data_IF_136565276120
#
_entry.id   IF_136565276120
#
_cell.length_a   1.000
_cell.length_b   1.000
_cell.length_c   1.000
_cell.angle_alpha   90.00
_cell.angle_beta   90.00
_cell.angle_gamma   90.00
#
_symmetry.space_group_name_H-M   'P 1'
#
loop_
_entity.id
_entity.type
_entity.pdbx_description
1 polymer ?
#
# COMPACT_ATOMS: atom_id res chain seq x y z
N UNK A 1 -28.23 -19.60 -17.20
CA UNK A 1 -27.40 -18.09 -17.66
C UNK A 1 -26.45 -17.76 -18.58
N UNK A 2 -26.23 -16.74 -19.46
CA UNK A 2 -24.85 -16.46 -20.19
C UNK A 2 -24.38 -15.45 -19.59
N UNK A 3 -22.87 -15.26 -19.97
CA UNK A 3 -21.88 -14.07 -19.85
C UNK A 3 -22.36 -12.49 -19.55
N UNK A 4 -23.19 -12.30 -20.96
CA UNK A 4 -24.07 -11.75 -21.62
C UNK A 4 -25.20 -10.66 -21.11
N UNK A 5 -25.73 -11.27 -19.69
CA UNK A 5 -26.90 -11.88 -18.97
C UNK A 5 -26.34 -10.91 -17.64
N UNK A 6 -25.43 -11.60 -17.14
CA UNK A 6 -24.65 -11.46 -15.79
C UNK A 6 -24.33 -9.88 -15.45
N UNK A 7 -23.13 -9.69 -16.90
CA UNK A 7 -22.42 -8.65 -16.95
C UNK A 7 -23.73 -7.32 -16.95
N UNK A 8 -24.66 -7.36 -17.81
CA UNK A 8 -25.50 -6.24 -18.14
C UNK A 8 -26.66 -5.80 -16.94
N UNK A 9 -26.85 -7.47 -16.32
CA UNK A 9 -27.80 -7.04 -14.58
C UNK A 9 -27.21 -7.01 -13.75
N UNK A 10 -25.72 -6.75 -13.44
CA UNK A 10 -25.23 -6.74 -12.09
C UNK A 10 -25.07 -8.01 -11.40
N UNK A 11 -25.36 -8.80 -12.04
CA UNK A 11 -25.96 -10.12 -11.06
C UNK A 11 -24.90 -11.17 -10.27
N UNK A 12 -23.77 -10.35 -10.23
CA UNK A 12 -22.28 -10.90 -9.37
C UNK A 12 -22.70 -10.12 -7.87
N UNK A 13 -23.01 -8.94 -8.47
CA UNK A 13 -23.25 -7.32 -7.23
C UNK A 13 -24.07 -7.89 -6.43
N UNK A 14 -25.43 -8.26 -6.94
CA UNK A 14 -27.19 -8.39 -6.47
C UNK A 14 -26.73 -9.98 -5.90
N UNK A 15 -25.85 -11.19 -6.33
CA UNK A 15 -25.88 -12.51 -5.69
C UNK A 15 -25.46 -11.71 -3.88
N UNK A 16 -24.12 -10.99 -4.22
CA UNK A 16 -23.19 -10.75 -3.37
C UNK A 16 -23.72 -10.37 -2.42
N UNK A 17 -25.10 -9.04 -2.54
CA UNK A 17 -25.90 -8.28 -1.63
C UNK A 17 -27.20 -9.16 -0.96
N UNK A 18 -27.20 -10.71 -2.09
CA UNK A 18 -28.35 -11.07 -1.60
C UNK A 18 -29.85 -10.74 -2.05
N UNK A 19 -29.62 -9.80 -2.78
CA UNK A 19 -30.65 -9.39 -4.06
C UNK A 19 -31.46 -10.09 -4.82
N UNK A 20 -30.60 -11.65 -5.22
CA UNK A 20 -31.28 -11.76 -6.88
C UNK A 20 -32.44 -12.48 -5.95
N UNK A 21 -33.31 -13.51 -6.69
CA UNK A 21 -34.43 -13.79 -7.16
C UNK A 21 -33.70 -15.20 -6.48
N UNK A 22 -34.92 -15.98 -6.11
CA UNK A 22 -34.90 -17.45 -5.90
C UNK A 22 -34.16 -18.36 -7.08
N UNK A 23 -34.72 -17.80 -8.55
CA UNK A 23 -34.93 -18.43 -9.95
C UNK A 23 -33.64 -17.90 -10.04
N UNK A 24 -33.07 -16.70 -9.75
CA UNK A 24 -31.68 -16.23 -10.46
C UNK A 24 -30.33 -16.52 -10.04
N UNK A 25 -30.89 -16.99 -8.47
CA UNK A 25 -29.56 -17.86 -7.43
C UNK A 25 -29.44 -19.19 -8.16
N UNK A 26 -30.59 -20.13 -8.43
CA UNK A 26 -30.18 -21.19 -8.81
C UNK A 26 -29.44 -20.98 -9.95
N UNK A 27 -29.98 -20.47 -10.98
CA UNK A 27 -29.55 -20.26 -12.26
C UNK A 27 -27.96 -19.82 -12.63
N UNK A 28 -27.53 -19.02 -11.39
CA UNK A 28 -26.50 -18.12 -11.10
C UNK A 28 -25.09 -19.41 -10.86
N UNK A 29 -25.93 -19.90 -9.75
CA UNK A 29 -24.83 -21.17 -9.02
C UNK A 29 -24.69 -22.48 -9.76
N UNK A 30 -25.65 -22.71 -10.54
CA UNK A 30 -25.32 -23.42 -11.87
C UNK A 30 -24.24 -23.23 -12.81
N UNK A 31 -24.45 -21.70 -13.28
CA UNK A 31 -23.08 -21.00 -14.05
C UNK A 31 -21.86 -20.91 -13.57
N UNK A 32 -21.62 -21.18 -11.94
CA UNK A 32 -20.54 -20.68 -11.37
C UNK A 32 -19.67 -22.29 -10.99
N UNK A 33 -20.87 -23.31 -11.05
CA UNK A 33 -20.46 -24.72 -10.79
C UNK A 33 -19.33 -25.14 -12.66
N UNK A 34 -20.08 -24.58 -13.75
CA UNK A 34 -19.49 -24.26 -15.31
C UNK A 34 -18.39 -23.78 -15.41
N UNK A 35 -18.21 -23.24 -14.55
CA UNK A 35 -16.94 -21.76 -14.54
C UNK A 35 -16.37 -21.75 -13.13
N UNK A 36 -14.94 -22.66 -13.02
CA UNK A 36 -14.47 -22.05 -11.59
C UNK A 36 -13.62 -21.06 -11.60
N UNK A 37 -13.29 -20.11 -12.46
CA UNK A 37 -12.80 -19.52 -12.40
C UNK A 37 -13.35 -17.97 -11.90
N UNK A 38 -14.98 -18.32 -12.33
CA UNK A 38 -15.58 -16.98 -11.94
C UNK A 38 -15.71 -17.65 -10.20
N UNK A 39 -15.54 -18.04 -10.17
CA UNK A 39 -15.68 -18.46 -8.81
C UNK A 39 -15.04 -17.87 -7.62
N UNK A 40 -13.40 -18.15 -8.22
CA UNK A 40 -12.70 -17.01 -7.21
C UNK A 40 -12.95 -15.53 -7.31
N UNK A 41 -13.38 -15.18 -8.53
CA UNK A 41 -13.46 -13.75 -9.08
C UNK A 41 -14.48 -13.31 -7.48
N UNK A 42 -15.67 -13.92 -7.31
CA UNK A 42 -16.67 -13.77 -6.76
C UNK A 42 -16.34 -13.51 -5.13
N UNK A 43 -15.30 -14.94 -4.83
CA UNK A 43 -14.65 -15.24 -3.45
C UNK A 43 -13.80 -13.62 -3.18
N UNK A 44 -13.22 -12.89 -4.30
CA UNK A 44 -12.48 -11.89 -3.63
C UNK A 44 -13.32 -10.69 -3.64
N UNK A 45 -14.23 -10.29 -4.62
CA UNK A 45 -15.29 -9.46 -4.59
C UNK A 45 -15.91 -9.68 -3.47
N UNK A 46 -16.45 -10.54 -2.95
CA UNK A 46 -17.49 -10.92 -1.02
C UNK A 46 -16.31 -10.14 -0.36
N UNK A 47 -14.90 -10.75 -0.11
CA UNK A 47 -13.64 -9.95 0.72
C UNK A 47 -13.92 -8.79 0.86
N UNK A 48 -13.88 -8.27 -0.48
CA UNK A 48 -14.08 -6.61 -0.95
C UNK A 48 -15.16 -6.16 -0.35
N UNK A 49 -15.78 -6.38 -0.71
CA UNK A 49 -17.42 -6.35 -0.17
C UNK A 49 -17.83 -5.99 1.36
N UNK A 50 -17.47 -6.66 2.12
CA UNK A 50 -16.77 -6.94 3.53
C UNK A 50 -16.56 -6.27 4.02
N UNK A 51 -14.96 -5.52 3.90
CA UNK A 51 -14.12 -4.79 3.74
C UNK A 51 -14.54 -3.33 3.69
N UNK A 52 -15.91 -3.17 2.35
CA UNK A 52 -16.59 -1.96 1.79
C UNK A 52 -17.26 -1.33 3.40
N UNK A 53 -17.08 -0.02 3.68
CA UNK A 53 -18.28 0.64 4.76
C UNK A 53 -19.34 0.35 3.92
N UNK A 54 -20.75 0.05 4.41
CA UNK A 54 -22.11 0.40 3.93
C UNK A 54 -22.22 1.90 3.56
N UNK A 55 -21.83 2.10 2.76
CA UNK A 55 -22.30 3.98 2.26
C UNK A 55 -24.23 3.01 2.55
N UNK A 56 -24.72 3.66 3.69
CA UNK A 56 -26.17 4.13 3.21
C UNK A 56 -26.31 5.13 3.00
N UNK A 57 -27.00 4.48 1.81
CA UNK A 57 -27.65 5.67 0.48
C UNK A 57 -28.88 5.90 0.80
N UNK A 58 -29.37 6.91 1.99
CA UNK A 58 -30.44 7.45 2.09
C UNK A 58 -31.03 7.94 1.13
N UNK A 59 -31.68 7.50 0.49
CA UNK A 59 -33.05 7.52 -0.54
C UNK A 59 -33.56 8.98 -0.79
N UNK A 60 -32.79 10.07 -1.02
CA UNK A 60 -33.01 11.34 -0.76
C UNK A 60 -34.60 11.12 -1.90
N UNK A 61 -35.63 11.07 -1.70
CA UNK A 61 -36.72 11.67 -1.79
C UNK A 61 -36.78 13.33 -2.65
N UNK A 62 -36.68 13.41 -3.59
CA UNK A 62 -36.86 14.87 -4.33
C UNK A 62 -37.94 15.62 -3.18
N UNK A 63 -37.38 16.96 -2.85
CA UNK A 63 -38.03 18.04 -3.02
C UNK A 63 -37.72 19.12 -4.00
N UNK A 64 -38.28 19.32 -5.14
CA UNK A 64 -37.91 20.56 -5.91
C UNK A 64 -38.44 21.71 -5.30
N UNK A 65 -37.87 23.01 -4.52
CA UNK A 65 -38.40 24.01 -4.08
C UNK A 65 -37.15 24.98 -3.75
N UNK A 66 -37.39 25.63 -4.55
CA UNK A 66 -36.90 27.18 -3.89
C UNK A 66 -35.13 27.87 -4.69
N UNK A 67 -35.43 28.34 -5.98
CA UNK A 67 -34.24 29.29 -5.95
C UNK A 67 -33.90 30.46 -5.15
N UNK A 68 -32.78 29.90 -4.19
CA UNK A 68 -32.33 31.14 -3.26
C UNK A 68 -31.51 31.83 -3.83
N UNK A 69 -31.25 33.04 -4.61
CA UNK A 69 -30.70 33.91 -5.41
C UNK A 69 -29.24 34.84 -4.32
N UNK A 70 -28.27 33.62 -4.73
CA UNK A 70 -27.25 33.64 -4.00
C UNK A 70 -25.78 34.43 -5.26
N UNK A 71 -26.01 34.80 -6.34
CA UNK A 71 -25.31 35.19 -7.08
C UNK A 71 -25.13 36.99 -6.94
N UNK A 72 -25.43 37.68 -6.19
CA UNK A 72 -25.01 39.15 -5.89
C UNK A 72 -24.21 39.50 -5.20
N UNK A 73 -23.04 38.72 -4.87
CA UNK A 73 -21.99 39.43 -3.79
C UNK A 73 -20.96 38.75 -3.78
N UNK A 74 -20.22 38.60 -5.15
CA UNK A 74 -19.30 37.81 -5.43
C UNK A 74 -18.33 39.43 -6.42
N UNK A 75 -17.78 40.51 -5.65
CA UNK A 75 -16.76 40.89 -5.76
C UNK A 75 -15.68 40.57 -6.36
N UNK A 76 -14.41 41.40 -8.19
CA UNK A 76 -14.05 40.47 -8.79
C UNK A 76 -12.57 39.80 -7.67
N UNK A 77 -12.38 40.46 -6.74
CA UNK A 77 -11.11 40.12 -5.89
C UNK A 77 -11.54 38.35 -5.27
N UNK A 78 -13.02 38.22 -5.44
CA UNK A 78 -13.13 36.69 -4.90
C UNK A 78 -12.69 35.38 -5.52
N UNK A 79 -12.41 35.57 -6.71
CA UNK A 79 -12.01 34.86 -7.88
C UNK A 79 -10.52 34.20 -7.47
N UNK A 80 -9.66 34.53 -7.22
CA UNK A 80 -8.54 34.36 -6.65
C UNK A 80 -8.58 33.69 -5.49
N UNK A 81 -9.15 34.09 -4.04
CA UNK A 81 -9.30 33.22 -3.32
C UNK A 81 -9.77 31.53 -3.43
N UNK A 82 -10.81 31.96 -4.23
CA UNK A 82 -11.12 29.95 -5.00
C UNK A 82 -10.60 29.33 -5.33
N UNK A 83 -9.50 30.09 -6.39
CA UNK A 83 -8.55 29.22 -7.10
C UNK A 83 -7.52 28.98 -6.12
N UNK A 84 -7.43 29.97 -5.24
CA UNK A 84 -5.97 29.66 -4.34
C UNK A 84 -6.52 28.46 -3.06
N UNK A 85 -8.15 27.84 -2.64
CA UNK A 85 -7.95 26.95 -2.04
C UNK A 85 -8.07 25.86 -2.98
N UNK A 86 -8.66 25.88 -3.94
CA UNK A 86 -8.32 24.61 -4.75
C UNK A 86 -7.78 24.07 -5.38
N UNK A 87 -6.18 25.25 -5.17
CA UNK A 87 -4.89 24.79 -5.48
C UNK A 87 -4.27 24.14 -4.25
N UNK A 88 -4.61 24.49 -2.82
CA UNK A 88 -4.11 23.62 -1.62
C UNK A 88 -5.00 23.27 -1.30
N UNK A 89 -6.30 22.98 -1.61
CA UNK A 89 -7.20 21.57 -1.49
C UNK A 89 -6.38 20.40 -2.51
N UNK A 90 -6.23 20.56 -3.47
CA UNK A 90 -5.46 19.70 -4.52
C UNK A 90 -3.94 19.40 -4.39
N UNK A 91 -3.40 20.08 -3.87
CA UNK A 91 -1.91 19.74 -3.52
C UNK A 91 -1.83 19.02 -2.25
N UNK A 92 -3.05 19.13 -1.28
CA UNK A 92 -3.03 18.31 0.01
C UNK A 92 -3.79 16.87 -0.31
N UNK A 93 -4.66 17.45 -1.04
CA UNK A 93 -5.08 15.96 -1.63
C UNK A 93 -4.43 15.01 -2.70
N UNK A 94 -3.37 15.49 -3.24
CA UNK A 94 -2.28 14.83 -3.94
C UNK A 94 -1.07 14.06 -2.85
N UNK A 95 -0.84 15.14 -2.38
CA UNK A 95 0.17 14.67 -1.36
C UNK A 95 -0.47 12.95 -0.35
N UNK A 96 -1.70 13.69 0.00
CA UNK A 96 -2.15 12.22 0.65
C UNK A 96 -2.75 10.90 0.07
N UNK A 97 -3.02 11.21 -0.99
CA UNK A 97 -3.23 10.20 -2.28
C UNK A 97 -2.13 9.49 -2.95
N UNK A 98 -1.01 10.40 -3.11
CA UNK A 98 0.01 9.79 -3.45
C UNK A 98 1.38 9.31 -1.96
N UNK A 99 0.81 9.51 -0.80
CA UNK A 99 1.15 9.34 -0.05
C UNK A 99 1.28 7.93 0.49
N UNK A 100 -0.54 7.85 0.31
CA UNK A 100 -0.88 6.42 0.53
C UNK A 100 -1.14 5.60 -0.56
N UNK A 101 -1.04 5.60 -1.80
CA UNK A 101 -1.47 4.39 -2.73
C UNK A 101 0.03 4.61 -3.64
N UNK A 102 0.82 5.16 -2.89
CA UNK A 102 2.30 4.67 -3.69
C UNK A 102 2.72 3.35 -2.65
N UNK A 103 2.19 3.13 -1.67
CA UNK A 103 2.71 1.73 -0.72
C UNK A 103 1.57 1.15 -0.63
N UNK A 104 1.47 0.80 -1.50
CA UNK A 104 0.18 -1.00 -2.33
C UNK A 104 1.60 -1.87 -1.40
N UNK A 105 1.31 -2.25 -0.68
CA UNK A 105 1.84 -3.15 0.16
C UNK A 105 1.88 -4.87 -0.66
N UNK A 106 2.63 -4.88 -1.51
CA UNK A 106 2.91 -5.67 -2.15
C UNK A 106 3.87 -6.60 -1.01
N UNK A 107 2.91 -7.63 -0.46
CA UNK A 107 3.11 -8.31 0.43
C UNK A 107 3.47 -9.61 0.19
N UNK A 108 4.97 -9.48 -0.79
CA UNK A 108 5.44 -10.47 -0.71
C UNK A 108 5.67 -11.15 -0.05
N UNK A 109 5.23 -11.96 -0.06
CA UNK A 109 6.06 -13.06 1.07
C UNK A 109 7.27 -14.03 0.76
N UNK A 110 8.45 -13.28 1.46
CA UNK A 110 9.78 -13.87 0.76
C UNK A 110 10.09 -14.99 1.02
N UNK A 111 9.11 -15.79 1.56
CA UNK A 111 9.60 -17.20 2.13
C UNK A 111 9.47 -18.35 0.49
N UNK A 112 9.19 -17.54 -0.56
CA UNK A 112 8.87 -18.69 -1.75
C UNK A 112 9.60 -17.81 -3.35
N UNK A 113 10.03 -16.54 -2.94
CA UNK A 113 10.67 -16.25 -4.09
C UNK A 113 12.20 -16.49 -4.09
N UNK A 114 12.23 -17.14 -5.23
CA UNK A 114 13.62 -17.72 -5.51
C UNK A 114 14.44 -16.90 -6.23
N UNK A 115 14.83 -15.86 -6.65
CA UNK A 115 14.67 -14.65 -7.46
C UNK A 115 16.30 -15.26 -7.71
N UNK A 116 16.95 -14.87 -9.03
CA UNK A 116 17.97 -15.73 -9.47
C UNK A 116 19.22 -14.86 -9.18
N UNK A 117 19.98 -15.67 -7.92
CA UNK A 117 21.14 -15.42 -7.18
C UNK A 117 21.86 -14.07 -7.65
N UNK A 118 22.18 -13.90 -9.29
CA UNK A 118 22.72 -13.03 -9.87
C UNK A 118 22.38 -11.40 -10.10
N UNK A 119 21.12 -11.78 -9.27
CA UNK A 119 20.43 -10.55 -9.35
C UNK A 119 20.45 -9.07 -8.19
N UNK A 120 21.11 -9.57 -7.15
CA UNK A 120 21.55 -8.96 -5.82
C UNK A 120 22.59 -9.32 -5.06
N UNK A 121 23.42 -8.37 -4.69
CA UNK A 121 24.10 -8.30 -3.46
C UNK A 121 23.81 -8.21 -2.54
N UNK A 122 24.08 -9.75 -1.64
CA UNK A 122 24.29 -9.98 -0.21
C UNK A 122 25.16 -9.35 0.78
N UNK A 123 24.97 -8.34 1.66
CA UNK A 123 25.82 -8.15 2.79
C UNK A 123 25.52 -7.95 4.19
N UNK A 124 26.09 -8.43 4.81
CA UNK A 124 25.53 -8.79 6.12
C UNK A 124 25.31 -7.65 6.76
N UNK A 125 24.36 -6.99 7.39
CA UNK A 125 24.71 -6.07 8.36
C UNK A 125 25.33 -6.85 9.58
N UNK A 126 26.06 -5.63 9.99
CA UNK A 126 27.03 -5.56 12.04
C UNK A 126 25.72 -5.33 12.67
N UNK A 127 25.47 -5.87 13.74
CA UNK A 127 24.66 -5.24 15.28
C UNK A 127 25.99 -4.15 15.67
N UNK A 128 24.88 -3.14 15.80
CA UNK A 128 25.05 -2.33 16.34
C UNK A 128 26.25 -2.13 17.47
N UNK A 129 27.36 -1.56 16.90
CA UNK A 129 28.44 -1.61 17.44
C UNK A 129 29.01 0.50 16.61
N UNK A 130 27.65 0.88 16.46
CA UNK A 130 28.56 2.34 15.93
C UNK A 130 29.02 2.59 14.80
N UNK A 131 29.36 1.22 14.52
CA UNK A 131 30.28 1.77 12.83
C UNK A 131 29.68 1.77 12.01
N UNK A 132 29.49 2.51 10.75
CA UNK A 132 28.83 2.48 10.05
C UNK A 132 29.23 1.14 8.98
N UNK A 133 28.48 0.79 8.46
CA UNK A 133 28.99 -0.83 7.42
C UNK A 133 28.82 0.02 6.32
N UNK A 134 30.03 -0.25 5.70
CA UNK A 134 29.97 0.13 4.22
C UNK A 134 29.69 -0.92 3.58
N UNK A 135 28.18 -0.36 2.39
CA UNK A 135 27.78 -1.81 1.43
C UNK A 135 28.09 -1.04 0.28
N UNK A 136 28.84 -1.90 -0.66
CA UNK A 136 29.57 -1.29 -1.66
C UNK A 136 28.04 -1.53 -2.66
N UNK A 137 27.48 -0.99 -4.13
CA UNK A 137 26.88 -1.36 -5.03
C UNK A 137 27.21 -1.53 -5.87
N UNK A 138 27.35 -2.35 -6.74
CA UNK A 138 27.27 -2.48 -8.26
C UNK A 138 26.49 -2.26 -8.87
N UNK A 139 26.83 -0.93 -10.29
CA UNK A 139 25.98 -0.27 -10.87
C UNK A 139 24.95 -1.17 -11.68
N UNK A 140 25.49 -2.44 -11.64
CA UNK A 140 24.47 -3.68 -13.13
C UNK A 140 23.53 -4.01 -12.57
N UNK A 141 23.41 -3.89 -10.62
CA UNK A 141 22.31 -4.65 -10.03
C UNK A 141 21.03 -3.80 -9.68
N UNK A 142 19.79 -3.98 -9.91
CA UNK A 142 18.73 -3.36 -10.11
C UNK A 142 18.38 -3.15 -8.55
N UNK A 143 18.59 -4.09 -7.55
CA UNK A 143 18.16 -4.28 -6.18
C UNK A 143 19.37 -4.43 -5.33
N UNK A 144 18.85 -3.95 -3.75
CA UNK A 144 20.17 -4.50 -2.55
C UNK A 144 19.16 -5.32 -2.06
N UNK A 145 19.35 -6.30 -1.51
CA UNK A 145 18.35 -7.58 -0.20
C UNK A 145 19.87 -6.78 1.25
N UNK A 146 19.13 -6.27 1.65
CA UNK A 146 19.41 -5.82 3.25
C UNK A 146 19.11 -7.07 4.34
N UNK A 147 19.38 -8.00 4.53
CA UNK A 147 19.48 -8.85 5.50
C UNK A 147 19.95 -8.66 7.25
N UNK A 148 18.54 -8.26 7.34
CA UNK A 148 19.42 -7.42 9.14
C UNK A 148 18.82 -8.51 10.01
N UNK A 149 19.48 -8.29 11.09
CA UNK A 149 19.52 -9.87 12.46
C UNK A 149 18.83 -8.76 13.56
N UNK A 150 17.55 -9.50 14.41
CA UNK A 150 16.97 -8.49 15.62
C UNK A 150 17.67 -9.00 16.71
N UNK A 151 18.35 -8.10 17.22
CA UNK A 151 18.87 -8.60 18.61
C UNK A 151 17.95 -9.45 19.70
N UNK A 152 16.89 -8.42 20.00
CA UNK A 152 16.02 -8.69 21.44
C UNK A 152 14.85 -8.52 21.53
N UNK A 153 14.32 -8.44 20.36
CA UNK A 153 12.35 -8.36 20.44
C UNK A 153 11.90 -9.30 20.01
N UNK A 154 11.18 -10.02 20.93
CA UNK A 154 10.06 -11.06 20.95
C UNK A 154 8.72 -10.85 19.84
N UNK A 155 8.86 -9.27 19.51
CA UNK A 155 7.97 -8.82 18.68
C UNK A 155 7.77 -9.40 17.38
N UNK A 156 6.12 -10.67 16.77
CA UNK A 156 5.75 -11.15 15.83
C UNK A 156 5.45 -10.24 14.25
N UNK A 157 5.33 -9.05 14.55
CA UNK A 157 5.02 -7.96 13.66
C UNK A 157 5.62 -6.36 14.31
N UNK A 158 6.30 -5.53 12.93
CA UNK A 158 7.02 -4.83 13.01
C UNK A 158 6.78 -3.99 11.94
N UNK A 159 7.40 -2.52 11.82
CA UNK A 159 7.60 -1.58 10.89
C UNK A 159 8.79 -1.19 10.58
N UNK A 160 9.52 -1.47 9.53
CA UNK A 160 10.65 -0.99 9.30
C UNK A 160 10.66 0.27 8.08
N UNK A 161 11.80 1.10 8.62
CA UNK A 161 11.56 2.61 7.91
C UNK A 161 13.39 2.87 7.42
N UNK A 162 13.65 2.91 6.09
CA UNK A 162 14.91 3.59 5.95
C UNK A 162 14.92 4.93 5.44
N UNK A 163 15.80 5.47 6.26
CA UNK A 163 15.88 7.16 5.82
C UNK A 163 17.46 7.52 5.24
N UNK A 164 17.17 8.30 4.87
CA UNK A 164 18.68 8.74 4.28
C UNK A 164 18.89 10.08 5.66
N UNK A 165 19.82 9.79 6.48
CA UNK A 165 20.29 10.62 7.45
C UNK A 165 20.67 12.12 7.08
N UNK A 166 21.33 12.49 6.14
CA UNK A 166 21.54 13.84 6.09
C UNK A 166 19.88 14.95 6.09
N UNK A 167 18.81 14.26 5.19
CA UNK A 167 17.55 14.88 4.15
C UNK A 167 16.56 14.69 5.51
N UNK A 168 17.05 13.04 6.12
CA UNK A 168 16.04 12.58 6.99
C UNK A 168 14.52 11.89 5.92
N UNK A 169 14.87 12.00 4.56
CA UNK A 169 14.24 11.25 3.71
C UNK A 169 13.85 10.14 3.83
N UNK A 170 12.67 9.91 3.75
CA UNK A 170 11.73 8.23 3.61
C UNK A 170 12.03 7.40 2.09
N UNK A 171 13.43 6.85 2.21
CA UNK A 171 13.45 5.94 0.83
C UNK A 171 12.57 4.43 0.75
N UNK A 172 12.30 4.26 1.84
CA UNK A 172 11.78 3.01 1.72
C UNK A 172 10.82 2.43 3.31
N UNK A 173 9.83 2.33 3.09
CA UNK A 173 8.87 2.06 4.35
C UNK A 173 7.90 0.63 4.49
N UNK A 174 8.29 -0.20 4.95
CA UNK A 174 7.06 -1.30 5.35
C UNK A 174 6.78 -1.69 6.07
N UNK A 175 5.54 -2.11 6.26
CA UNK A 175 4.74 -2.31 7.56
C UNK A 175 4.59 -3.43 7.67
N UNK A 176 4.16 -3.76 9.21
CA UNK A 176 3.82 -5.61 9.09
C UNK A 176 4.67 -6.11 8.56
N UNK A 177 5.70 -6.38 8.64
CA UNK A 177 7.31 -6.96 8.82
C UNK A 177 7.16 -8.28 9.93
N UNK A 178 7.34 -9.63 9.21
CA UNK A 178 7.57 -10.52 10.38
C UNK A 178 9.38 -11.08 10.28
N UNK A 179 9.13 -11.80 11.17
CA UNK A 179 10.83 -12.42 11.03
C UNK A 179 10.78 -13.60 10.70
N UNK A 180 12.04 -13.67 9.95
CA UNK A 180 11.84 -15.46 9.52
C UNK A 180 12.26 -16.22 10.20
N UNK A 181 12.53 -17.47 10.33
CA UNK A 181 13.13 -18.58 11.11
C UNK A 181 13.91 -18.73 11.92
N UNK A 182 14.78 -17.74 11.13
CA UNK A 182 16.27 -17.30 11.29
C UNK A 182 16.70 -16.15 11.83
N UNK A 183 15.81 -15.59 12.70
CA UNK A 183 15.88 -14.36 13.59
C UNK A 183 16.33 -13.03 12.43
N UNK A 184 16.31 -13.50 11.10
CA UNK A 184 16.22 -12.28 10.28
C UNK A 184 15.38 -11.81 9.24
N UNK A 185 15.33 -10.75 9.48
CA UNK A 185 13.98 -10.21 8.01
C UNK A 185 14.90 -9.34 7.26
N UNK A 186 14.50 -9.33 6.02
CA UNK A 186 14.89 -8.69 4.60
C UNK A 186 14.26 -7.50 4.16
N UNK A 187 14.64 -6.54 3.98
CA UNK A 187 14.24 -5.57 2.76
C UNK A 187 15.35 -5.23 1.68
N UNK A 188 14.04 -4.96 0.95
CA UNK A 188 14.62 -5.16 -0.80
C UNK A 188 14.55 -3.86 -1.24
N UNK A 189 15.50 -3.23 -1.63
CA UNK A 189 16.08 -1.93 -1.87
C UNK A 189 16.37 -1.81 -3.23
N UNK A 190 15.52 -0.53 -4.27
CA UNK A 190 15.76 -0.57 -5.47
C UNK A 190 17.36 0.33 -5.65
N UNK A 191 18.55 -0.07 -6.26
CA UNK A 191 19.35 0.88 -6.54
C UNK A 191 18.93 2.39 -6.82
N UNK A 192 18.18 2.56 -7.94
CA UNK A 192 18.08 3.89 -8.35
C UNK A 192 17.51 5.02 -7.23
N UNK A 193 16.71 4.24 -5.90
CA UNK A 193 16.76 4.82 -4.28
C UNK A 193 17.91 5.24 -4.10
N UNK A 194 18.60 5.49 -4.03
CA UNK A 194 20.03 5.18 -3.19
C UNK A 194 21.26 5.86 -3.97
N UNK A 195 21.72 6.76 -3.14
CA UNK A 195 22.84 7.46 -3.16
C UNK A 195 23.78 6.88 -2.52
N UNK A 196 25.21 7.89 -2.91
CA UNK A 196 26.75 7.47 -1.92
C UNK A 196 26.31 8.97 -0.44
N UNK A 197 25.39 7.78 0.34
CA UNK A 197 24.86 8.90 1.68
C UNK A 197 24.93 7.65 2.83
N UNK A 198 24.73 8.25 4.15
CA UNK A 198 24.37 7.87 4.99
C UNK A 198 22.97 7.49 5.23
N UNK A 199 22.72 6.13 6.03
CA UNK A 199 20.87 6.01 5.79
C UNK A 199 20.94 5.34 7.36
N UNK A 200 19.90 5.12 7.57
CA UNK A 200 19.46 5.06 8.85
C UNK A 200 18.72 3.58 8.62
N UNK A 201 18.45 2.58 9.29
CA UNK A 201 17.19 1.09 8.91
C UNK A 201 16.53 1.59 10.95
N UNK A 202 15.63 2.10 10.83
CA UNK A 202 14.66 1.85 11.99
C UNK A 202 13.59 1.12 11.90
N UNK A 203 13.76 0.21 13.24
CA UNK A 203 12.51 -0.96 13.35
C UNK A 203 11.41 -0.42 14.39
N UNK A 204 10.72 -0.48 13.89
CA UNK A 204 9.21 0.21 15.03
C UNK A 204 8.06 -1.04 15.37
N UNK A 205 8.25 -0.83 16.47
CA UNK A 205 6.87 -1.83 17.03
C UNK A 205 5.63 -1.92 16.43
N UNK A 206 4.74 -2.37 15.51
CA UNK A 206 3.71 -2.40 14.78
C UNK A 206 2.32 -0.92 15.18
N UNK A 207 2.35 -0.33 14.53
CA UNK A 207 1.08 0.91 14.81
C UNK A 207 1.43 1.76 16.35
N UNK A 208 3.07 1.68 16.16
CA UNK A 208 3.67 2.43 17.56
C UNK A 208 4.86 3.41 16.73
N UNK A 209 4.76 4.59 17.28
CA UNK A 209 5.71 5.65 17.47
C UNK A 209 7.57 4.98 17.46
N UNK A 210 7.21 3.79 18.52
CA UNK A 210 8.84 3.47 19.59
C UNK A 210 9.56 2.43 18.75
N UNK A 211 10.82 3.20 18.50
CA UNK A 211 11.81 2.55 17.89
C UNK A 211 12.17 1.73 18.70
N UNK A 212 12.20 0.42 18.49
CA UNK A 212 12.49 -1.05 18.86
C UNK A 212 14.27 -1.09 18.74
N UNK A 213 15.18 -0.93 17.24
CA UNK A 213 16.07 -1.14 17.14
C UNK A 213 16.51 0.15 15.95
N UNK A 214 18.14 0.56 15.90
CA UNK A 214 17.89 1.02 15.06
C UNK A 214 19.62 1.15 14.03
N UNK A 215 20.17 0.98 12.93
CA UNK A 215 21.26 0.49 12.58
C UNK A 215 21.38 1.64 11.30
N UNK A 216 23.04 1.98 11.32
CA UNK A 216 23.02 3.16 10.41
C UNK A 216 24.63 1.95 9.51
N UNK A 217 24.18 2.20 8.11
CA UNK A 217 24.92 2.11 7.19
C UNK A 217 25.47 3.37 6.06
N UNK A 218 26.05 3.02 5.41
CA UNK A 218 26.43 3.67 4.28
C UNK A 218 26.24 2.80 2.69
N UNK A 219 25.73 3.47 1.87
CA UNK A 219 25.64 2.94 0.78
C UNK A 219 26.75 3.72 0.04
N UNK A 220 28.23 2.87 -0.32
CA UNK A 220 29.40 3.38 -1.63
C UNK A 220 29.10 2.48 -3.40
N UNK A 221 28.42 3.91 -3.96
CA UNK A 221 28.68 3.30 -5.24
C UNK A 221 29.71 3.24 -5.89
N UNK A 222 30.47 2.16 -7.25
CA UNK A 222 31.40 2.23 -7.33
C UNK A 222 31.44 3.17 -9.00
#
# INVERSE_FOLDING_TARGET
MDKTYIDENDIVAKYLRGQLTPEETIDFETYLIDKPELVELVEMDSVLYKALPEVKTKNKKNHIGRETRWFGVFSPFSGLAAVLIVFVGFQLFFFDVFDSNRVRNMEISIGDIEFPESSYESTRGVSDSGIITSIPISNDKKFIALAVETGSFEISKFDVVIRERAEMKIIKKRSSVSLGRTGYFSVIIPTVLVENADYVLEVYEANSSTILESYTFRFERE
#
